data_IF_718151573866
#
_entry.id   IF_718151573866
#
_cell.length_a   1.000
_cell.length_b   1.000
_cell.length_c   1.000
_cell.angle_alpha   90.00
_cell.angle_beta   90.00
_cell.angle_gamma   90.00
#
_symmetry.space_group_name_H-M   'P 1'
#
loop_
_entity.id
_entity.type
_entity.pdbx_description
1 polymer ?
#
# COMPACT_ATOMS: atom_id res chain seq x y z
N UNK A 1 30.55 15.07 24.83
CA UNK A 1 28.76 14.99 24.13
C UNK A 1 28.44 15.64 23.51
N UNK A 2 29.45 16.44 22.58
CA UNK A 2 28.74 17.40 21.47
C UNK A 2 29.05 17.06 20.11
N UNK A 3 29.77 16.11 19.84
CA UNK A 3 30.09 15.07 18.71
C UNK A 3 28.90 14.40 18.22
N UNK A 4 27.67 14.36 18.74
CA UNK A 4 27.08 13.01 18.44
C UNK A 4 25.81 14.01 17.77
N UNK A 5 25.61 15.31 17.57
CA UNK A 5 24.74 16.02 17.11
C UNK A 5 24.64 16.83 16.00
N UNK A 6 26.22 16.85 15.85
CA UNK A 6 26.94 17.28 14.61
C UNK A 6 26.46 16.50 13.56
N UNK A 7 26.47 15.09 13.33
CA UNK A 7 26.10 14.25 12.59
C UNK A 7 24.94 14.07 12.15
N UNK A 8 24.13 14.33 13.18
CA UNK A 8 22.57 14.19 13.31
C UNK A 8 21.91 14.90 12.08
N UNK A 9 22.34 16.78 12.52
CA UNK A 9 21.99 17.70 11.72
C UNK A 9 22.50 17.88 10.45
N UNK A 10 23.64 16.83 10.02
CA UNK A 10 24.29 16.65 8.31
C UNK A 10 23.04 15.72 8.12
N UNK A 11 22.92 14.34 8.77
CA UNK A 11 22.39 13.71 7.70
C UNK A 11 20.57 14.24 7.52
N UNK A 12 20.01 14.58 8.42
CA UNK A 12 18.76 15.16 8.40
C UNK A 12 18.65 16.33 7.11
N UNK A 13 20.05 17.18 7.09
CA UNK A 13 19.68 18.28 5.83
C UNK A 13 19.95 17.42 4.47
N UNK A 14 20.51 16.46 4.51
CA UNK A 14 21.05 15.46 3.58
C UNK A 14 20.03 14.57 2.91
N UNK A 15 19.14 14.14 4.06
CA UNK A 15 17.84 13.49 3.73
C UNK A 15 16.75 14.19 2.64
N UNK A 16 17.09 15.61 3.62
CA UNK A 16 15.57 16.82 2.97
C UNK A 16 16.16 17.14 1.77
N UNK A 17 17.22 17.80 1.32
CA UNK A 17 18.12 18.04 0.37
C UNK A 17 17.45 17.42 -0.92
N UNK A 18 17.45 15.90 -0.46
CA UNK A 18 16.89 14.77 -1.94
C UNK A 18 15.75 14.68 -1.64
N UNK A 19 14.89 14.57 -1.12
CA UNK A 19 13.83 14.25 -0.46
C UNK A 19 12.71 15.54 -1.94
N UNK A 20 13.52 17.13 -1.66
CA UNK A 20 13.23 18.52 -2.58
C UNK A 20 13.98 18.33 -3.84
N UNK A 21 14.60 16.79 -3.72
CA UNK A 21 15.42 17.29 -5.83
C UNK A 21 14.18 16.53 -6.23
N UNK A 22 14.33 16.65 -7.91
CA UNK A 22 13.61 15.72 -8.60
C UNK A 22 13.88 14.02 -8.44
N UNK A 23 15.23 13.67 -8.08
CA UNK A 23 15.63 12.19 -8.10
C UNK A 23 14.43 11.46 -6.96
N UNK A 24 13.86 12.27 -6.17
CA UNK A 24 12.87 11.36 -5.13
C UNK A 24 11.76 10.82 -6.22
N UNK A 25 11.49 11.04 -7.04
CA UNK A 25 10.28 10.29 -8.12
C UNK A 25 11.05 9.05 -8.36
N UNK A 26 12.51 9.01 -8.47
CA UNK A 26 12.79 7.06 -8.65
C UNK A 26 12.80 6.36 -7.41
N UNK A 27 12.42 6.71 -6.06
CA UNK A 27 12.11 6.15 -5.00
C UNK A 27 10.38 5.49 -4.74
N UNK A 28 9.25 6.84 -5.71
CA UNK A 28 7.60 6.58 -5.93
C UNK A 28 7.51 4.91 -5.83
N UNK A 29 6.91 4.42 -5.34
CA UNK A 29 6.49 2.74 -5.79
C UNK A 29 5.08 2.77 -5.74
N UNK A 30 4.75 1.69 -6.00
CA UNK A 30 3.11 1.47 -6.22
C UNK A 30 2.86 0.12 -6.17
N UNK A 31 2.04 -0.06 -5.13
CA UNK A 31 1.75 -1.34 -5.04
C UNK A 31 0.37 -1.75 -4.86
N UNK A 32 -0.41 -2.69 -5.59
CA UNK A 32 -1.62 -2.93 -5.77
C UNK A 32 -1.90 -3.76 -4.73
N UNK A 33 -3.47 -3.60 -4.34
CA UNK A 33 -4.43 -4.31 -3.29
C UNK A 33 -5.31 -4.93 -4.35
N UNK A 34 -5.77 -6.10 -4.30
CA UNK A 34 -6.92 -6.90 -4.49
C UNK A 34 -7.88 -7.23 -4.17
N UNK A 35 -9.10 -7.87 -4.47
CA UNK A 35 -10.37 -8.47 -3.71
C UNK A 35 -10.65 -9.58 -4.57
N UNK A 36 -10.74 -10.83 -4.34
CA UNK A 36 -11.20 -11.80 -4.53
C UNK A 36 -12.78 -11.71 -4.28
N UNK A 37 -13.22 -11.75 -5.88
CA UNK A 37 -14.95 -12.09 -5.77
C UNK A 37 -15.14 -13.44 -6.08
N UNK A 38 -15.89 -13.72 -5.01
CA UNK A 38 -16.63 -15.01 -5.04
C UNK A 38 -17.42 -15.47 -6.53
N UNK A 39 -17.10 -16.41 -6.76
CA UNK A 39 -17.87 -17.03 -8.24
C UNK A 39 -19.16 -16.60 -8.30
N UNK A 40 -20.11 -15.45 -9.19
CA UNK A 40 -20.91 -15.58 -9.64
C UNK A 40 -21.34 -16.53 -10.02
N UNK A 41 -23.15 -16.23 -10.49
CA UNK A 41 -24.14 -17.65 -10.90
C UNK A 41 -23.14 -18.62 -12.09
N UNK A 42 -21.83 -18.09 -12.70
CA UNK A 42 -20.70 -18.62 -13.81
C UNK A 42 -20.16 -19.21 -12.95
N UNK A 43 -20.19 -19.48 -11.81
CA UNK A 43 -18.71 -20.24 -10.78
C UNK A 43 -17.54 -19.82 -11.14
N UNK A 44 -17.54 -18.82 -11.29
CA UNK A 44 -15.69 -18.29 -11.77
C UNK A 44 -15.52 -17.30 -10.75
N UNK A 45 -14.95 -17.54 -10.33
CA UNK A 45 -13.80 -16.15 -9.40
C UNK A 45 -13.02 -15.47 -9.73
N UNK A 46 -13.06 -14.38 -9.35
CA UNK A 46 -12.08 -13.16 -10.45
C UNK A 46 -11.57 -12.26 -9.44
N UNK A 47 -10.12 -12.16 -9.66
CA UNK A 47 -9.37 -11.32 -9.07
C UNK A 47 -9.75 -9.69 -9.86
N UNK A 48 -10.14 -8.82 -8.52
CA UNK A 48 -10.34 -7.28 -8.94
C UNK A 48 -9.21 -6.48 -8.57
N UNK A 49 -8.83 -5.15 -9.17
CA UNK A 49 -8.23 -4.18 -8.50
C UNK A 49 -9.17 -3.50 -6.99
N UNK A 50 -8.48 -3.40 -6.25
CA UNK A 50 -9.13 -2.60 -5.12
C UNK A 50 -8.73 -1.20 -5.74
N UNK A 51 -7.31 -1.28 -5.26
CA UNK A 51 -6.45 0.49 -5.11
C UNK A 51 -5.32 0.16 -5.44
N UNK A 52 -4.47 1.26 -5.96
CA UNK A 52 -3.04 0.87 -5.81
C UNK A 52 -2.20 1.98 -4.51
N UNK A 53 -1.48 1.86 -3.66
CA UNK A 53 -0.74 2.56 -3.08
C UNK A 53 0.22 3.06 -3.80
N UNK A 54 0.36 4.33 -3.36
CA UNK A 54 1.38 5.00 -3.74
C UNK A 54 2.38 5.31 -2.47
N UNK A 55 3.94 4.89 -2.21
CA UNK A 55 4.63 5.18 -0.95
C UNK A 55 6.11 5.26 -1.74
N UNK A 56 6.82 5.88 -0.95
CA UNK A 56 8.17 6.27 -0.49
C UNK A 56 8.95 5.49 -0.53
N UNK A 57 10.05 4.00 -1.48
CA UNK A 57 10.58 3.77 -0.54
C UNK A 57 12.09 4.58 0.47
N UNK A 58 11.96 3.54 1.46
CA UNK A 58 12.33 4.29 2.74
C UNK A 58 13.88 3.86 2.76
N UNK A 59 14.34 2.42 2.21
CA UNK A 59 14.95 1.60 2.33
C UNK A 59 16.05 2.32 1.07
N UNK A 60 15.01 2.87 0.01
CA UNK A 60 16.14 3.18 -0.84
C UNK A 60 16.11 4.84 -0.95
N UNK A 61 15.60 5.69 0.14
CA UNK A 61 15.82 6.86 0.61
C UNK A 61 17.60 6.86 1.07
N UNK A 62 17.56 6.12 2.27
CA UNK A 62 18.73 5.77 2.93
C UNK A 62 19.84 4.58 2.22
N UNK A 63 19.64 4.15 1.09
CA UNK A 63 20.72 3.61 0.08
C UNK A 63 21.17 4.96 -0.85
N UNK A 64 20.43 5.95 -0.86
CA UNK A 64 20.84 7.15 -1.99
C UNK A 64 21.57 8.59 -0.91
N UNK A 65 21.23 8.13 0.33
CA UNK A 65 21.74 9.24 1.09
C UNK A 65 22.76 8.66 2.50
N UNK A 66 24.33 8.35 2.17
CA UNK A 66 25.01 8.31 3.05
C UNK A 66 24.91 8.26 4.64
N UNK A 67 24.26 8.16 5.20
CA UNK A 67 24.24 8.22 6.40
C UNK A 67 24.74 7.39 7.60
N UNK A 68 25.39 7.47 8.63
CA UNK A 68 25.99 6.98 9.69
C UNK A 68 25.45 5.71 10.23
N UNK A 69 23.93 6.22 10.38
CA UNK A 69 23.20 4.64 10.93
C UNK A 69 21.30 5.24 9.66
N UNK A 70 20.82 4.00 9.85
CA UNK A 70 19.54 4.26 9.28
C UNK A 70 18.64 5.18 9.96
N UNK A 71 17.76 6.49 8.97
CA UNK A 71 17.28 7.63 9.87
C UNK A 71 16.35 6.71 10.32
N UNK A 72 15.23 5.10 10.09
CA UNK A 72 14.66 4.57 10.71
C UNK A 72 14.81 4.05 11.84
N UNK A 73 16.45 3.96 12.36
CA UNK A 73 16.83 3.84 13.69
C UNK A 73 16.52 4.75 14.90
N UNK A 74 16.21 6.34 14.33
CA UNK A 74 16.16 7.32 15.24
C UNK A 74 14.86 7.91 15.16
N UNK A 75 13.77 7.48 15.87
CA UNK A 75 12.29 7.65 16.17
C UNK A 75 12.01 9.46 15.70
N UNK A 76 13.10 10.42 16.38
CA UNK A 76 12.72 11.59 15.98
C UNK A 76 13.44 11.90 14.16
N UNK A 77 14.52 11.62 14.06
CA UNK A 77 14.84 11.59 12.61
C UNK A 77 13.97 10.65 11.41
N UNK A 78 13.17 9.57 11.86
CA UNK A 78 12.24 8.97 11.28
C UNK A 78 10.74 9.83 11.21
N UNK A 79 9.98 10.39 12.44
CA UNK A 79 9.12 11.34 12.44
C UNK A 79 9.31 12.37 11.24
N UNK A 80 10.38 12.93 11.52
CA UNK A 80 10.47 14.44 10.87
C UNK A 80 10.39 14.47 9.20
N UNK A 81 11.51 12.82 8.53
CA UNK A 81 11.22 11.92 7.56
C UNK A 81 10.07 12.08 6.89
N UNK A 82 9.12 11.22 7.87
CA UNK A 82 8.00 11.01 7.09
C UNK A 82 6.86 12.20 6.72
N UNK A 83 7.18 13.21 7.80
CA UNK A 83 6.47 14.52 7.44
C UNK A 83 6.81 15.14 6.51
N UNK A 84 8.31 15.36 5.67
CA UNK A 84 8.69 15.72 4.89
C UNK A 84 8.62 15.02 3.18
N UNK A 85 7.99 13.45 3.17
CA UNK A 85 7.87 12.37 2.59
C UNK A 85 6.04 12.99 2.11
N UNK A 86 5.84 12.98 3.14
CA UNK A 86 4.23 13.47 2.85
C UNK A 86 3.62 14.80 2.05
N UNK A 87 5.15 16.06 2.60
CA UNK A 87 4.96 16.81 1.84
C UNK A 87 4.94 16.79 0.46
N UNK A 88 6.06 16.24 0.18
CA UNK A 88 6.68 15.91 -1.18
C UNK A 88 5.50 14.95 -1.60
N UNK A 89 4.91 14.34 -1.31
CA UNK A 89 4.14 13.63 -2.29
C UNK A 89 2.81 14.52 -2.38
N UNK A 90 2.17 15.31 -1.42
CA UNK A 90 1.09 16.13 -1.63
C UNK A 90 1.14 17.49 -2.77
N UNK A 91 2.87 17.80 -2.52
CA UNK A 91 2.92 18.61 -3.44
C UNK A 91 2.83 17.97 -5.12
N UNK A 92 4.05 16.69 -5.28
CA UNK A 92 3.72 16.10 -6.65
C UNK A 92 2.41 15.90 -7.30
N UNK A 93 1.44 15.06 -6.11
CA UNK A 93 -0.28 15.03 -6.52
C UNK A 93 -0.94 16.17 -6.92
N UNK A 94 -0.14 17.64 -6.22
CA UNK A 94 -0.91 18.62 -6.61
C UNK A 94 -0.42 19.03 -7.82
N UNK A 95 0.77 18.79 -8.40
CA UNK A 95 1.64 19.50 -9.86
C UNK A 95 1.26 18.69 -10.75
N UNK A 96 1.14 17.35 -10.55
CA UNK A 96 0.39 16.28 -11.66
C UNK A 96 -1.03 16.01 -11.99
N UNK A 97 -1.18 16.27 -10.77
CA UNK A 97 -3.01 16.30 -11.14
C UNK A 97 -4.01 16.94 -12.58
N UNK A 98 -3.99 16.14 -13.50
CA UNK A 98 -4.09 16.90 -14.54
C UNK A 98 -3.63 16.98 -15.77
N UNK A 99 -2.01 16.81 -15.67
CA UNK A 99 -1.26 16.99 -16.52
C UNK A 99 -0.59 15.72 -17.52
N UNK A 100 -1.14 14.71 -17.21
CA UNK A 100 -0.81 13.50 -17.74
C UNK A 100 0.77 12.85 -17.44
N UNK A 101 0.77 13.10 -16.17
CA UNK A 101 2.00 12.92 -15.86
C UNK A 101 2.28 11.05 -15.41
N UNK A 102 3.43 10.36 -14.77
CA UNK A 102 3.56 9.42 -14.42
C UNK A 102 2.89 9.01 -13.04
N UNK A 103 1.98 10.22 -12.30
CA UNK A 103 1.13 10.39 -11.62
C UNK A 103 -0.43 10.24 -11.48
N UNK A 104 -0.43 9.70 -13.00
CA UNK A 104 -1.83 10.09 -13.22
C UNK A 104 -2.75 8.82 -12.94
N UNK A 105 -2.24 8.55 -11.33
CA UNK A 105 -3.04 7.42 -10.64
C UNK A 105 -4.63 7.56 -10.53
N UNK A 106 -5.40 9.09 -10.38
CA UNK A 106 -6.35 9.39 -10.29
C UNK A 106 -7.04 9.76 -11.53
N UNK A 107 -6.76 9.09 -12.78
CA UNK A 107 -7.53 9.26 -14.08
C UNK A 107 -8.86 8.00 -13.55
N UNK A 108 -9.68 8.41 -14.46
CA UNK A 108 -10.85 7.39 -13.84
C UNK A 108 -11.48 6.58 -14.05
N UNK A 109 -10.55 5.77 -14.83
CA UNK A 109 -9.97 4.48 -15.65
C UNK A 109 -8.94 3.23 -14.78
N UNK A 110 -8.23 4.22 -13.73
CA UNK A 110 -7.55 3.66 -13.05
C UNK A 110 -8.25 2.94 -11.55
N UNK A 111 -7.46 2.12 -10.93
CA UNK A 111 -7.93 1.96 -9.69
C UNK A 111 -7.67 3.11 -9.08
N UNK A 112 -8.54 3.50 -7.67
CA UNK A 112 -8.08 4.29 -6.46
C UNK A 112 -7.41 4.42 -6.52
N UNK A 113 -6.24 5.40 -5.62
CA UNK A 113 -5.32 6.24 -4.95
C UNK A 113 -5.41 6.12 -3.87
N UNK A 114 -4.29 5.33 -3.15
CA UNK A 114 -4.51 5.14 -1.59
C UNK A 114 -2.76 5.87 -1.40
N UNK A 115 -2.45 6.61 -0.26
CA UNK A 115 -1.70 7.15 -0.05
C UNK A 115 -1.37 7.20 1.62
N UNK A 116 0.01 7.17 2.00
CA UNK A 116 0.29 7.29 3.09
C UNK A 116 0.48 8.42 3.83
N UNK A 117 -0.28 8.90 4.80
CA UNK A 117 -0.02 10.30 5.42
C UNK A 117 -0.39 10.37 7.20
N UNK A 118 0.34 11.50 7.43
CA UNK A 118 0.51 11.55 9.15
C UNK A 118 -1.00 12.48 9.20
N UNK A 119 -1.56 12.99 10.92
CA UNK A 119 -2.11 13.49 10.65
C UNK A 119 -1.63 14.96 10.19
N UNK A 120 -0.89 15.17 10.96
CA UNK A 120 -0.66 16.56 10.34
C UNK A 120 -0.37 16.97 8.52
N UNK A 121 0.04 15.81 7.87
CA UNK A 121 -0.03 15.71 6.43
C UNK A 121 -1.42 16.33 6.26
N UNK A 122 -2.08 15.71 6.81
CA UNK A 122 -4.29 16.03 6.40
C UNK A 122 -4.44 17.24 6.51
N UNK A 123 -3.88 17.93 7.64
CA UNK A 123 -4.20 19.37 8.35
C UNK A 123 -3.65 20.43 7.50
N UNK A 124 -2.59 19.81 7.21
CA UNK A 124 -1.76 20.75 6.44
C UNK A 124 -2.44 21.91 5.34
N UNK A 125 -1.63 22.69 5.05
CA UNK A 125 -2.24 23.72 3.55
C UNK A 125 -1.99 22.72 2.28
N UNK A 126 -1.04 21.90 2.48
CA UNK A 126 -0.44 20.48 1.45
C UNK A 126 -1.86 20.07 0.58
N UNK A 127 -2.34 19.39 1.68
CA UNK A 127 -3.41 18.63 1.39
C UNK A 127 -4.58 19.52 0.90
N UNK A 128 -4.75 20.63 1.82
CA UNK A 128 -6.39 21.19 1.13
C UNK A 128 -5.63 21.96 -0.20
N UNK A 129 -4.54 22.68 -0.25
CA UNK A 129 -4.28 22.59 -1.71
C UNK A 129 -4.44 21.36 -2.71
N UNK A 130 -4.35 19.95 -2.50
CA UNK A 130 -4.57 18.87 -3.25
C UNK A 130 -5.78 19.04 -3.63
N UNK A 131 -6.55 18.84 -2.53
CA UNK A 131 -8.30 18.75 -2.66
C UNK A 131 -8.60 20.09 -3.81
N UNK A 132 -8.26 20.99 -3.41
CA UNK A 132 -8.80 21.81 -4.24
C UNK A 132 -8.42 21.91 -6.06
N UNK A 133 -7.25 21.08 -6.65
CA UNK A 133 -6.85 20.60 -7.25
C UNK A 133 -7.18 19.75 -8.00
N UNK A 134 -7.73 18.35 -7.26
CA UNK A 134 -8.29 17.26 -7.35
C UNK A 134 -9.99 18.00 -7.86
N UNK A 135 -10.59 18.82 -7.36
CA UNK A 135 -11.76 19.04 -7.67
C UNK A 135 -12.63 17.97 -7.92
N UNK A 136 -13.47 18.02 -7.57
CA UNK A 136 -15.24 16.61 -8.26
C UNK A 136 -14.24 15.06 -8.24
N UNK A 137 -13.27 14.90 -8.14
CA UNK A 137 -13.20 13.75 -8.52
C UNK A 137 -12.58 12.60 -6.93
N UNK A 138 -12.87 13.33 -5.91
CA UNK A 138 -12.66 13.22 -4.43
C UNK A 138 -12.57 11.43 -3.93
N UNK A 139 -13.53 10.60 -4.78
CA UNK A 139 -13.39 9.34 -4.15
C UNK A 139 -12.61 8.40 -5.20
N UNK A 140 -12.17 8.97 -5.55
CA UNK A 140 -10.25 8.23 -6.16
C UNK A 140 -8.79 8.27 -5.17
N UNK A 141 -9.75 8.98 -4.22
CA UNK A 141 -8.27 9.06 -3.26
C UNK A 141 -9.01 8.36 -1.53
N UNK A 142 -8.03 7.72 -1.25
CA UNK A 142 -8.02 6.98 -0.09
C UNK A 142 -6.65 7.55 0.50
N UNK A 143 -6.45 7.90 1.82
CA UNK A 143 -5.82 8.43 3.01
C UNK A 143 -5.57 7.51 3.93
N UNK A 144 -4.17 6.96 4.11
CA UNK A 144 -4.09 5.65 4.92
C UNK A 144 -3.47 6.62 6.19
N UNK A 145 -4.08 5.84 7.47
CA UNK A 145 -2.97 6.62 8.77
C UNK A 145 -3.27 5.68 9.80
N UNK A 146 -1.88 5.61 9.98
CA UNK A 146 -0.93 3.98 10.88
C UNK A 146 -2.32 4.18 12.67
N UNK A 147 -2.77 3.27 13.17
CA UNK A 147 -3.09 3.01 13.96
C UNK A 147 -2.30 3.20 15.23
N UNK A 148 -1.22 3.30 15.61
CA UNK A 148 -0.43 4.14 16.32
C UNK A 148 -0.75 6.20 16.35
N UNK A 149 -0.73 6.41 15.42
CA UNK A 149 -1.04 7.84 15.22
C UNK A 149 -2.18 7.76 15.66
N UNK A 150 -3.42 7.13 15.62
CA UNK A 150 -4.80 7.41 15.21
C UNK A 150 -4.92 7.49 17.23
N UNK A 151 -3.98 6.76 17.72
CA UNK A 151 -4.29 6.99 18.93
C UNK A 151 -3.37 7.77 19.95
N UNK A 152 -2.38 8.00 19.35
CA UNK A 152 -1.88 9.32 20.10
C UNK A 152 -1.95 10.37 20.51
N UNK A 153 -3.09 10.78 19.48
CA UNK A 153 -3.77 11.91 19.48
C UNK A 153 -4.77 11.76 19.18
N UNK A 154 -5.94 11.62 19.80
CA UNK A 154 -7.35 11.56 19.69
C UNK A 154 -8.18 12.46 19.11
N UNK A 155 -7.30 13.72 19.64
CA UNK A 155 -8.67 15.14 19.39
C UNK A 155 -7.95 15.75 18.08
N UNK A 156 -7.00 15.53 17.46
CA UNK A 156 -6.13 15.79 15.74
C UNK A 156 -6.92 14.51 15.34
N UNK A 157 -6.78 13.25 15.60
CA UNK A 157 -7.43 12.47 14.84
C UNK A 157 -8.74 12.64 14.60
N UNK A 158 -9.88 12.97 15.54
CA UNK A 158 -11.10 13.40 14.96
C UNK A 158 -10.97 14.74 13.81
N UNK A 159 -10.40 15.64 14.09
CA UNK A 159 -10.36 16.90 13.49
C UNK A 159 -9.32 16.41 11.78
N UNK A 160 -8.72 15.45 11.90
CA UNK A 160 -8.11 15.05 10.45
C UNK A 160 -9.24 14.24 10.02
N UNK A 161 -10.00 13.35 10.40
CA UNK A 161 -11.13 12.69 9.98
C UNK A 161 -12.66 13.23 9.50
N UNK A 162 -12.10 14.66 10.06
CA UNK A 162 -13.56 15.49 9.84
C UNK A 162 -13.08 16.39 8.76
N UNK A 163 -11.83 16.56 8.39
CA UNK A 163 -10.91 16.91 7.03
C UNK A 163 -11.30 16.09 5.65
N UNK A 164 -11.01 14.85 6.01
CA UNK A 164 -11.11 13.48 5.29
C UNK A 164 -12.59 13.89 4.55
N UNK A 165 -13.58 13.30 5.62
CA UNK A 165 -14.78 13.37 5.35
C UNK A 165 -15.35 14.38 4.30
N UNK A 166 -14.84 15.54 5.22
CA UNK A 166 -15.85 16.96 4.22
C UNK A 166 -14.99 16.99 2.88
N UNK A 167 -13.44 16.58 2.10
CA UNK A 167 -13.17 16.47 1.24
C UNK A 167 -13.70 15.21 0.51
N UNK A 168 -14.17 14.32 0.80
CA UNK A 168 -15.00 12.68 0.39
C UNK A 168 -14.00 12.17 -0.31
N UNK A 169 -12.66 12.01 1.13
CA UNK A 169 -11.55 11.35 0.84
C UNK A 169 -11.86 10.11 1.65
N UNK A 170 -11.57 8.84 1.48
CA UNK A 170 -11.71 7.33 2.26
C UNK A 170 -10.24 7.44 3.02
N UNK A 171 -11.27 7.36 4.56
CA UNK A 171 -9.96 7.15 5.23
C UNK A 171 -9.93 5.92 5.53
N UNK A 172 -8.65 4.95 5.39
CA UNK A 172 -7.80 4.19 5.59
C UNK A 172 -7.31 3.69 7.05
N UNK A 173 -7.34 2.84 7.77
CA UNK A 173 -6.85 2.56 9.19
C UNK A 173 -5.81 1.47 9.10
N UNK A 174 -4.47 1.86 8.89
CA UNK A 174 -3.25 1.30 8.71
C UNK A 174 -2.64 0.29 9.58
N UNK A 175 -1.89 -0.27 9.70
CA UNK A 175 -0.52 -0.97 10.43
C UNK A 175 -1.54 -1.97 11.59
N UNK A 176 -2.57 -2.18 11.37
CA UNK A 176 -3.28 -2.98 13.01
C UNK A 176 -2.71 -3.92 12.53
N UNK A 177 -2.19 -4.70 13.69
CA UNK A 177 -1.29 -6.02 14.02
C UNK A 177 -2.24 -6.88 15.02
N UNK A 178 -2.10 -8.59 14.77
CA UNK A 178 -2.99 -9.24 14.88
C UNK A 178 -3.07 -8.83 17.09
N UNK A 179 -2.16 -8.37 17.86
CA UNK A 179 -2.57 -8.46 18.87
C UNK A 179 -2.89 -6.34 19.27
N UNK A 180 -2.66 -6.10 18.23
CA UNK A 180 -3.62 -4.63 18.29
C UNK A 180 -5.19 -5.10 18.02
N UNK A 181 -5.45 -5.55 17.33
CA UNK A 181 -6.85 -6.39 16.63
C UNK A 181 -7.55 -6.96 18.21
N UNK A 182 -6.77 -7.65 18.63
CA UNK A 182 -7.35 -8.26 20.16
C UNK A 182 -7.49 -7.42 20.95
N UNK A 183 -6.55 -6.33 21.48
CA UNK A 183 -6.13 -5.09 22.44
C UNK A 183 -6.98 -3.73 22.13
N UNK A 184 -7.80 -3.48 21.10
CA UNK A 184 -8.35 -2.27 20.78
C UNK A 184 -9.56 -2.90 19.90
N UNK A 185 -10.47 -1.80 19.59
CA UNK A 185 -11.44 -2.00 19.28
C UNK A 185 -11.21 -1.13 17.23
N UNK A 186 -10.52 -1.70 16.48
CA UNK A 186 -10.18 -0.77 14.96
C UNK A 186 -11.89 -0.70 14.62
N UNK A 187 -12.66 -0.95 14.31
CA UNK A 187 -14.11 -0.75 13.89
C UNK A 187 -14.25 0.68 13.98
N UNK A 188 -14.17 0.84 15.49
CA UNK A 188 -14.80 2.03 16.34
C UNK A 188 -14.33 3.46 15.70
N UNK A 189 -12.86 3.40 14.56
CA UNK A 189 -12.37 4.25 14.29
C UNK A 189 -13.08 4.80 13.04
N UNK A 190 -14.16 4.34 12.32
CA UNK A 190 -14.92 4.43 10.88
C UNK A 190 -14.25 4.52 10.02
N UNK A 191 -13.10 3.67 9.86
CA UNK A 191 -12.64 3.65 8.52
C UNK A 191 -13.46 2.99 7.21
N UNK A 192 -12.94 3.54 6.32
CA UNK A 192 -13.72 2.70 5.28
C UNK A 192 -12.88 1.42 5.06
N UNK A 193 -12.30 1.26 5.28
CA UNK A 193 -10.78 0.12 5.34
C UNK A 193 -10.00 -0.35 6.36
N UNK A 194 -9.89 -0.98 6.67
CA UNK A 194 -8.44 -1.72 8.20
C UNK A 194 -7.79 -2.45 7.41
N UNK A 195 -6.43 -2.06 7.23
CA UNK A 195 -5.50 -2.76 6.94
C UNK A 195 -4.47 -3.77 7.80
N UNK A 196 -4.95 -5.12 8.22
CA UNK A 196 -4.70 -6.10 9.37
C UNK A 196 -2.76 -6.82 8.62
N UNK A 197 -1.93 -6.40 9.45
CA UNK A 197 -0.71 -7.37 8.91
C UNK A 197 -0.74 -8.37 9.28
N UNK A 198 -0.50 -9.38 8.56
CA UNK A 198 -0.11 -10.77 8.58
C UNK A 198 0.97 -10.85 9.10
N UNK A 199 1.27 -11.88 10.10
CA UNK A 199 2.20 -12.18 10.13
C UNK A 199 2.01 -14.15 10.10
N UNK A 200 3.19 -14.85 10.63
CA UNK A 200 3.02 -16.41 10.75
C UNK A 200 2.63 -16.42 12.14
N UNK A 201 2.54 -15.71 13.16
CA UNK A 201 2.23 -16.18 14.35
C UNK A 201 0.48 -16.14 14.08
N UNK A 202 0.13 -15.47 13.89
CA UNK A 202 -1.81 -15.54 13.65
C UNK A 202 -1.85 -16.91 13.22
N UNK A 203 -1.01 -17.65 12.29
CA UNK A 203 -1.46 -19.03 11.95
C UNK A 203 -1.47 -20.07 13.27
N UNK A 204 -0.08 -19.82 14.77
CA UNK A 204 0.64 -20.28 15.52
C UNK A 204 -0.68 -20.11 16.51
N UNK A 205 -1.45 -18.83 16.46
CA UNK A 205 -2.50 -18.86 17.55
C UNK A 205 -3.17 -19.58 18.12
N UNK A 206 -3.59 -20.44 19.66
CA UNK A 206 -4.21 -21.29 20.04
C UNK A 206 -5.83 -20.87 19.89
N UNK A 207 -6.70 -21.76 19.86
CA UNK A 207 -8.21 -21.64 19.37
C UNK A 207 -9.06 -20.67 19.97
N UNK A 208 -8.86 -20.23 21.29
CA UNK A 208 -9.35 -18.67 21.89
C UNK A 208 -8.91 -17.60 21.22
N UNK A 209 -7.91 -17.63 21.02
CA UNK A 209 -6.88 -16.06 20.53
C UNK A 209 -7.36 -16.33 18.93
N UNK A 210 -7.96 -17.30 17.99
CA UNK A 210 -8.36 -17.63 17.11
C UNK A 210 -9.78 -17.38 16.71
N UNK A 211 -10.46 -17.73 18.09
CA UNK A 211 -12.21 -17.45 18.16
C UNK A 211 -11.79 -15.68 18.76
N UNK A 212 -10.78 -15.28 19.33
CA UNK A 212 -11.36 -13.69 19.20
C UNK A 212 -10.68 -13.12 17.96
N UNK A 213 -9.92 -13.32 17.43
CA UNK A 213 -9.98 -12.40 15.84
C UNK A 213 -11.14 -12.76 15.06
N UNK A 214 -11.44 -13.49 15.15
CA UNK A 214 -12.56 -13.76 14.34
C UNK A 214 -14.05 -12.88 14.90
N UNK A 215 -14.01 -13.28 15.80
CA UNK A 215 -15.48 -12.00 16.56
C UNK A 215 -14.87 -10.81 16.44
N UNK A 216 -13.36 -9.89 16.14
CA UNK A 216 -12.76 -8.69 16.30
C UNK A 216 -12.82 -8.48 14.38
N UNK A 217 -12.49 -9.36 13.42
CA UNK A 217 -12.94 -9.20 12.07
C UNK A 217 -14.79 -9.21 11.86
N UNK A 218 -15.32 -9.62 12.66
CA UNK A 218 -16.83 -10.11 12.08
C UNK A 218 -17.24 -8.49 12.72
N UNK A 219 -16.95 -8.17 13.74
CA UNK A 219 -17.19 -6.64 14.72
C UNK A 219 -16.61 -5.32 13.72
N UNK A 220 -15.55 -5.69 13.23
CA UNK A 220 -14.93 -4.82 11.73
C UNK A 220 -15.93 -4.50 10.73
N UNK A 221 -16.96 -5.70 10.90
CA UNK A 221 -17.09 -6.08 9.60
C UNK A 221 -16.06 -6.69 8.45
N UNK A 222 -15.90 -8.07 7.89
CA UNK A 222 -14.94 -8.51 7.25
C UNK A 222 -14.91 -8.03 5.53
N UNK A 223 -15.79 -7.45 5.04
CA UNK A 223 -15.65 -7.06 4.01
C UNK A 223 -14.63 -5.67 3.85
N UNK A 224 -14.58 -4.94 4.83
CA UNK A 224 -13.47 -3.56 5.49
C UNK A 224 -12.11 -4.02 5.78
N UNK A 225 -11.68 -5.43 5.92
CA UNK A 225 -10.45 -5.33 6.20
C UNK A 225 -9.94 -6.09 4.97
N UNK A 226 -8.48 -5.13 4.02
CA UNK A 226 -7.39 -5.65 3.70
C UNK A 226 -6.66 -6.59 4.68
N UNK A 227 -6.07 -7.56 4.11
CA UNK A 227 -5.24 -8.85 4.80
C UNK A 227 -3.51 -8.02 4.57
N UNK A 228 -2.93 -7.42 4.66
CA UNK A 228 -1.68 -6.44 4.61
C UNK A 228 -0.41 -7.45 4.77
N UNK A 229 0.90 -6.97 4.20
CA UNK A 229 2.20 -8.48 3.72
C UNK A 229 1.37 -9.72 3.81
N UNK A 230 0.49 -9.74 2.67
CA UNK A 230 0.55 -10.99 2.41
C UNK A 230 1.70 -11.54 0.74
N UNK A 231 2.95 -11.96 2.24
CA UNK A 231 4.41 -11.85 0.86
C UNK A 231 4.27 -13.25 1.00
N UNK A 232 3.44 -14.44 1.06
CA UNK A 232 3.29 -16.00 0.76
C UNK A 232 1.82 -16.31 0.65
N UNK A 233 1.26 -17.85 0.16
CA UNK A 233 0.47 -18.23 0.04
C UNK A 233 0.06 -18.54 1.22
N UNK A 234 0.65 -19.15 2.38
CA UNK A 234 -0.21 -19.34 3.74
C UNK A 234 -0.47 -18.14 4.54
N UNK A 235 -0.33 -16.88 4.16
CA UNK A 235 -1.34 -15.62 3.97
C UNK A 235 -2.37 -15.93 3.96
N UNK A 236 -2.68 -15.83 2.29
CA UNK A 236 -4.00 -15.66 1.75
C UNK A 236 -4.68 -16.87 2.09
N UNK A 237 -4.50 -18.24 2.15
CA UNK A 237 -5.03 -18.89 2.50
C UNK A 237 -5.63 -18.96 4.33
N UNK A 238 -4.82 -18.47 5.12
CA UNK A 238 -5.56 -18.04 5.95
C UNK A 238 -6.41 -16.94 6.21
N UNK A 239 -6.35 -15.98 5.35
CA UNK A 239 -7.34 -14.84 5.24
C UNK A 239 -8.75 -16.05 4.62
N UNK A 240 -8.31 -16.07 3.45
CA UNK A 240 -10.08 -16.68 3.16
C UNK A 240 -10.29 -18.04 4.10
N UNK A 241 -9.77 -18.73 5.12
CA UNK A 241 -10.37 -18.99 5.87
C UNK A 241 -10.91 -18.45 6.94
N UNK A 242 -10.38 -17.27 7.73
CA UNK A 242 -11.30 -16.60 8.21
C UNK A 242 -12.32 -15.41 7.66
N UNK A 243 -12.44 -15.90 6.05
CA UNK A 243 -13.70 -14.91 5.23
C UNK A 243 -12.83 -13.45 4.85
N UNK A 244 -11.33 -12.94 4.83
CA UNK A 244 -11.04 -12.20 4.58
C UNK A 244 -10.49 -12.66 2.87
N UNK A 245 -11.08 -11.40 1.91
CA UNK A 245 -11.13 -11.20 0.60
C UNK A 245 -10.59 -10.47 -0.18
N UNK A 246 -9.80 -9.51 0.73
CA UNK A 246 -9.03 -8.39 0.15
C UNK A 246 -7.87 -8.76 0.48
N UNK A 247 -6.81 -8.15 -0.46
CA UNK A 247 -5.35 -8.78 -0.16
C UNK A 247 -4.33 -7.55 -0.57
N UNK A 248 -3.33 -7.81 -0.06
CA UNK A 248 -1.86 -6.78 -0.44
C UNK A 248 -1.03 -6.74 -0.08
N UNK A 249 0.15 -7.10 -0.78
CA UNK A 249 1.62 -7.73 -0.34
C UNK A 249 2.50 -8.50 -1.78
N UNK A 250 3.56 -8.60 -1.50
CA UNK A 250 3.97 -9.67 -2.28
C UNK A 250 3.89 -10.41 -3.10
N UNK A 251 3.35 -11.57 -2.32
CA UNK A 251 2.90 -12.65 -3.11
C UNK A 251 1.54 -12.28 -3.85
N UNK A 252 0.95 -11.20 -3.75
CA UNK A 252 -0.27 -10.69 -4.54
C UNK A 252 0.61 -10.08 -5.55
N UNK A 253 1.29 -9.42 -5.52
CA UNK A 253 2.05 -8.66 -6.78
C UNK A 253 2.64 -9.76 -7.89
N UNK A 254 3.38 -11.07 -6.98
CA UNK A 254 4.05 -11.95 -7.99
C UNK A 254 2.77 -12.93 -8.81
N UNK A 255 1.00 -12.77 -8.01
CA UNK A 255 -0.04 -13.43 -8.79
C UNK A 255 -0.15 -12.56 -9.80
N UNK A 256 -0.48 -11.33 -9.75
CA UNK A 256 -0.77 -10.19 -10.74
C UNK A 256 0.40 -10.49 -11.73
N UNK A 257 1.53 -10.31 -11.48
CA UNK A 257 2.48 -10.20 -12.35
C UNK A 257 2.97 -11.67 -13.53
N UNK A 258 2.31 -12.40 -12.75
CA UNK A 258 1.91 -14.02 -13.11
C UNK A 258 0.59 -14.13 -14.72
N UNK A 259 -0.03 -13.61 -13.94
CA UNK A 259 -1.52 -13.31 -14.68
C UNK A 259 -1.29 -12.16 -15.91
N UNK A 260 -0.71 -10.86 -15.57
CA UNK A 260 0.32 -10.00 -17.06
C UNK A 260 0.84 -10.80 -17.76
N UNK A 261 1.82 -11.45 -17.37
CA UNK A 261 2.76 -12.24 -18.16
C UNK A 261 1.97 -13.15 -19.21
N UNK A 262 0.90 -13.96 -18.82
CA UNK A 262 0.28 -14.36 -19.60
C UNK A 262 -1.20 -14.01 -20.80
N UNK A 263 -1.26 -12.73 -20.17
CA UNK A 263 -1.61 -11.98 -20.83
C UNK A 263 -1.37 -10.69 -21.91
N UNK A 264 -0.31 -10.78 -21.48
CA UNK A 264 0.70 -9.97 -22.53
C UNK A 264 1.64 -10.60 -23.84
N UNK A 265 0.94 -10.17 -24.89
CA UNK A 265 1.39 -9.98 -26.40
C UNK A 265 3.15 -9.62 -26.55
N UNK A 266 3.40 -8.87 -25.31
CA UNK A 266 5.01 -9.02 -25.60
C UNK A 266 5.89 -10.14 -23.91
N UNK A 267 5.43 -10.83 -24.29
CA UNK A 267 5.85 -11.88 -22.71
C UNK A 267 7.05 -12.46 -22.77
N UNK A 268 7.39 -12.80 -24.11
CA UNK A 268 8.55 -13.56 -25.02
C UNK A 268 9.92 -12.65 -24.27
N UNK A 269 9.41 -11.53 -24.44
CA UNK A 269 11.21 -10.57 -24.15
C UNK A 269 10.73 -10.04 -22.77
N UNK A 270 10.04 -10.44 -21.49
CA UNK A 270 10.42 -10.46 -20.17
C UNK A 270 10.09 -11.37 -19.23
N UNK A 271 10.77 -10.90 -18.27
CA UNK A 271 10.72 -12.07 -16.99
C UNK A 271 9.56 -11.25 -16.10
N UNK A 272 9.01 -12.36 -15.33
CA UNK A 272 8.70 -12.36 -14.32
C UNK A 272 8.76 -11.46 -13.07
N UNK A 273 10.04 -11.52 -13.01
CA UNK A 273 10.49 -10.00 -11.82
C UNK A 273 10.43 -8.91 -12.81
N UNK A 274 10.94 -9.08 -13.80
CA UNK A 274 10.88 -7.87 -14.44
C UNK A 274 9.88 -6.96 -14.29
N UNK A 275 8.67 -7.81 -15.09
CA UNK A 275 7.04 -7.35 -14.85
C UNK A 275 6.65 -6.69 -13.98
N UNK A 276 6.82 -7.50 -12.19
CA UNK A 276 6.56 -7.16 -11.11
C UNK A 276 7.09 -5.71 -10.63
N UNK A 277 8.25 -5.90 -11.07
CA UNK A 277 9.67 -4.57 -11.33
C UNK A 277 8.71 -2.87 -11.60
N UNK A 278 8.41 -3.38 -13.29
CA UNK A 278 7.81 -2.04 -13.78
C UNK A 278 6.33 -1.88 -13.81
N UNK A 279 5.68 -3.23 -13.02
CA UNK A 279 4.27 -2.47 -12.29
C UNK A 279 4.32 -1.53 -10.93
N UNK A 280 5.53 -2.47 -9.86
CA UNK A 280 5.90 -1.42 -9.09
C UNK A 280 6.15 -0.12 -8.96
N UNK A 281 6.95 0.11 -10.19
CA UNK A 281 7.79 1.43 -10.98
C UNK A 281 6.46 2.63 -10.65
N UNK A 282 6.39 3.67 -10.41
CA UNK A 282 5.45 5.46 -10.17
C UNK A 282 5.92 5.80 -11.63
N UNK A 283 7.17 6.19 -12.03
CA UNK A 283 8.08 6.88 -12.79
C UNK A 283 8.13 5.64 -14.29
N UNK A 284 7.88 6.99 -15.23
CA UNK A 284 8.40 6.59 -16.59
C UNK A 284 9.67 5.82 -16.96
N UNK A 285 10.72 5.54 -16.40
CA UNK A 285 12.36 5.51 -15.99
C UNK A 285 12.00 3.71 -15.45
N UNK A 286 11.68 3.64 -14.61
CA UNK A 286 10.85 2.17 -13.68
C UNK A 286 10.27 1.35 -14.72
N UNK A 287 9.38 2.20 -15.57
CA UNK A 287 8.87 1.44 -16.45
C UNK A 287 9.33 1.32 -17.85
N UNK A 288 10.61 2.00 -18.17
CA UNK A 288 11.01 1.63 -19.30
C UNK A 288 11.40 0.30 -20.02
N UNK A 289 11.42 0.15 -21.18
CA UNK A 289 11.35 -1.49 -22.13
C UNK A 289 10.19 -2.35 -21.16
N UNK A 290 8.86 -1.64 -21.24
CA UNK A 290 7.62 -2.17 -20.91
C UNK A 290 6.51 -1.75 -22.33
N UNK A 291 6.58 -3.30 -23.36
CA UNK A 291 5.63 -3.05 -24.82
C UNK A 291 4.22 -2.21 -24.13
N UNK A 292 3.49 -2.71 -23.09
CA UNK A 292 2.14 -2.85 -22.80
C UNK A 292 1.79 -1.88 -21.26
N UNK A 293 2.00 -1.18 -21.48
CA UNK A 293 1.98 0.28 -20.00
C UNK A 293 0.54 0.05 -19.63
N UNK A 294 -0.38 -0.21 -20.16
CA UNK A 294 -2.02 -0.13 -20.25
C UNK A 294 -2.52 -1.59 -19.48
N UNK A 295 -1.56 -2.79 -19.61
CA UNK A 295 -1.58 -4.32 -19.14
C UNK A 295 -1.33 -3.83 -17.51
N UNK A 296 -0.03 -2.93 -17.30
CA UNK A 296 0.38 -2.76 -16.03
C UNK A 296 -0.56 -1.71 -15.00
N UNK A 297 -1.08 -1.11 -15.64
CA UNK A 297 -2.25 0.08 -14.86
C UNK A 297 -3.57 -0.54 -14.57
N UNK A 298 -3.75 -1.46 -15.71
CA UNK A 298 -5.46 -2.16 -15.85
C UNK A 298 -5.52 -3.14 -14.34
N UNK A 299 -4.52 -3.35 -13.38
CA UNK A 299 -4.48 -4.16 -12.45
C UNK A 299 -4.73 -5.66 -12.40
N UNK A 300 -5.35 -6.30 -13.31
CA UNK A 300 -6.04 -7.68 -12.98
C UNK A 300 -6.22 -7.87 -14.60
N UNK A 301 -5.30 -8.73 -15.15
CA UNK A 301 -5.99 -9.45 -16.77
C UNK A 301 -7.65 -10.01 -16.70
N UNK A 302 -8.76 -9.72 -17.57
CA UNK A 302 -9.96 -10.04 -16.97
C UNK A 302 -9.35 -11.59 -17.60
N UNK A 303 -10.70 -12.70 -16.50
CA UNK A 303 -10.63 -14.36 -16.46
C UNK A 303 -9.30 -14.97 -15.45
N UNK A 304 -8.50 -14.25 -14.92
CA UNK A 304 -7.66 -14.89 -14.28
C UNK A 304 -8.16 -15.41 -13.01
N UNK A 305 -8.35 -16.52 -12.49
CA UNK A 305 -9.07 -16.85 -11.34
C UNK A 305 -8.00 -17.40 -10.50
N UNK A 306 -7.39 -16.51 -9.33
CA UNK A 306 -6.25 -17.32 -8.74
C UNK A 306 -6.64 -18.20 -7.79
N UNK A 307 -7.56 -18.09 -7.60
CA UNK A 307 -8.67 -19.59 -6.34
C UNK A 307 -8.24 -20.99 -7.14
N UNK A 308 -8.19 -20.63 -8.13
CA UNK A 308 -7.68 -21.98 -9.14
C UNK A 308 -6.18 -22.45 -8.15
N UNK A 309 -5.39 -21.59 -8.65
CA UNK A 309 -3.92 -21.80 -7.95
C UNK A 309 -3.48 -21.92 -6.73
N UNK A 310 -4.96 -21.57 -5.88
CA UNK A 310 -4.53 -21.66 -4.41
C UNK A 310 -4.94 -22.83 -3.95
N UNK A 311 -6.12 -23.52 -5.27
CA UNK A 311 -6.56 -24.68 -4.71
C UNK A 311 -5.65 -26.32 -5.07
N UNK A 312 -4.42 -25.86 -6.11
CA UNK A 312 -3.49 -26.98 -6.51
C UNK A 312 -2.50 -26.90 -5.07
N UNK A 313 -2.22 -28.55 -5.62
CA UNK A 313 -1.47 -29.18 -3.99
C UNK A 313 -0.12 -28.28 -3.83
N UNK A 314 0.14 -28.51 -2.81
CA UNK A 314 2.29 -27.29 -2.55
C UNK A 314 2.90 -28.14 -3.17
N UNK A 315 3.07 -28.91 -3.59
CA UNK A 315 4.01 -29.45 -4.83
C UNK A 315 4.55 -28.78 -6.10
N UNK A 316 3.25 -28.11 -6.42
CA UNK A 316 4.36 -27.59 -7.92
C UNK A 316 4.60 -26.02 -7.58
N UNK A 317 4.79 -25.81 -6.55
CA UNK A 317 5.08 -24.63 -6.16
C UNK A 317 6.71 -24.80 -6.01
N UNK A 318 6.89 -25.89 -5.33
CA UNK A 318 8.39 -26.15 -5.43
C UNK A 318 9.43 -26.59 -5.95
N UNK A 319 9.20 -26.62 -7.68
CA UNK A 319 9.86 -27.07 -8.90
C UNK A 319 10.72 -25.75 -9.05
N UNK A 320 10.89 -24.62 -8.75
CA UNK A 320 11.60 -23.42 -9.51
C UNK A 320 12.63 -22.95 -8.37
N UNK A 321 12.90 -23.47 -7.28
CA UNK A 321 13.97 -23.48 -6.15
C UNK A 321 15.57 -23.84 -6.88
N UNK A 322 15.55 -24.21 -7.86
CA UNK A 322 16.59 -24.73 -8.71
C UNK A 322 16.92 -24.30 -9.74
N UNK A 323 17.24 -23.35 -10.20
CA UNK A 323 18.30 -22.89 -11.54
C UNK A 323 18.83 -21.29 -11.42
#
# INVERSE_FOLDING_TARGET
MDEDFSGQTGAADALGSFISSAGIIDLLQRQGAIVLASGGSDGKGGLRPLYHEATFSISGLEGRVSTAAPASSDPFLFRHLVGRLDQRMLEMLSREAGRGGALDMLRSDAPPLHINLTIQGILSNDFARLMAVIGGKPGRLGVEVSLLEAVADSAAFDRARATLAASRVSFVLDAVSHLALLMTRPGLFDAALIKLDWSPRMAELGEADQAAIDRALRDIGISRVVLHRAETEAAMRWGLAHGVRRFQGRHVDAMLGAARIISCGFADGCALRQCIERAGAANALGRAGCQNTDLIDSGAPAGFDPLQSLAMPSTALAAEKVA
#
